data_IF_431090449572
#
_entry.id   IF_431090449572
#
_cell.length_a   1.000
_cell.length_b   1.000
_cell.length_c   1.000
_cell.angle_alpha   90.00
_cell.angle_beta   90.00
_cell.angle_gamma   90.00
#
_symmetry.space_group_name_H-M   'P 1'
#
loop_
_entity.id
_entity.type
_entity.pdbx_description
1 polymer ?
#
# COMPACT_ATOMS: atom_id res chain seq x y z
N UNK A 1 19.13 10.62 9.63
CA UNK A 1 18.23 9.62 8.72
C UNK A 1 18.86 8.67 8.32
N UNK A 2 19.94 8.70 7.37
CA UNK A 2 20.61 7.53 6.77
C UNK A 2 21.25 6.70 8.07
N UNK A 3 21.82 7.19 8.96
CA UNK A 3 22.33 6.54 10.24
C UNK A 3 21.54 5.32 10.60
N UNK A 4 20.35 5.34 10.86
CA UNK A 4 19.45 4.57 11.66
C UNK A 4 19.19 3.36 10.46
N UNK A 5 19.33 3.46 9.38
CA UNK A 5 19.85 2.25 8.06
C UNK A 5 20.65 0.93 8.59
N UNK A 6 21.72 1.15 8.98
CA UNK A 6 23.07 0.61 9.17
C UNK A 6 23.30 -0.11 10.68
N UNK A 7 22.04 0.67 11.55
CA UNK A 7 22.15 0.47 12.83
C UNK A 7 21.36 -1.51 12.98
N UNK A 8 20.10 -1.45 12.18
CA UNK A 8 19.47 -2.30 12.14
C UNK A 8 18.89 -2.81 10.41
N UNK A 9 19.92 -3.39 10.14
CA UNK A 9 19.67 -4.45 8.59
C UNK A 9 18.93 -5.43 8.35
N UNK A 10 19.06 -5.82 9.53
CA UNK A 10 17.65 -6.80 9.80
C UNK A 10 16.29 -6.56 9.77
N UNK A 11 15.89 -5.94 10.33
CA UNK A 11 14.95 -5.01 10.30
C UNK A 11 14.64 -4.34 9.15
N UNK A 12 15.28 -3.71 8.47
CA UNK A 12 15.12 -2.97 6.95
C UNK A 12 15.18 -4.78 6.06
N UNK A 13 15.92 -4.86 5.94
CA UNK A 13 14.88 -6.63 5.33
C UNK A 13 13.97 -6.76 5.76
N UNK A 14 13.40 -7.03 7.04
CA UNK A 14 11.96 -7.78 7.54
C UNK A 14 11.16 -6.88 6.77
N UNK A 15 11.62 -5.41 6.87
CA UNK A 15 10.21 -4.25 6.41
C UNK A 15 10.05 -4.76 5.32
N UNK A 16 10.94 -4.69 4.37
CA UNK A 16 10.82 -5.15 2.89
C UNK A 16 10.66 -6.03 2.59
N UNK A 17 10.47 -6.87 2.75
CA UNK A 17 9.78 -8.28 2.39
C UNK A 17 8.08 -8.03 2.69
N UNK A 18 7.99 -7.81 3.86
CA UNK A 18 6.72 -7.38 4.83
C UNK A 18 5.89 -6.42 3.89
N UNK A 19 6.45 -5.49 3.34
CA UNK A 19 6.10 -4.73 2.41
C UNK A 19 5.83 -4.91 0.91
N UNK A 20 6.65 -6.02 0.30
CA UNK A 20 6.30 -6.29 -1.28
C UNK A 20 5.21 -7.07 -1.05
N UNK A 21 4.81 -7.45 0.06
CA UNK A 21 3.55 -8.50 0.45
C UNK A 21 2.84 -7.76 0.84
N UNK A 22 2.49 -6.80 1.22
CA UNK A 22 1.70 -6.28 2.63
C UNK A 22 0.05 -6.34 1.82
N UNK A 23 -0.38 -6.56 1.00
CA UNK A 23 -1.67 -6.25 0.64
C UNK A 23 -2.27 -8.41 0.39
N UNK A 24 -0.86 -9.40 0.79
CA UNK A 24 -1.68 -10.77 0.97
C UNK A 24 -1.72 -10.82 2.57
N UNK A 25 -2.17 -12.31 3.23
CA UNK A 25 -2.64 -12.70 4.16
C UNK A 25 -1.06 -12.67 4.26
N UNK A 26 -0.40 -13.40 4.29
CA UNK A 26 0.99 -13.72 4.60
C UNK A 26 2.28 -12.70 3.58
N UNK A 27 2.16 -11.69 4.55
CA UNK A 27 3.09 -10.20 3.93
C UNK A 27 4.47 -10.83 3.42
N UNK A 28 4.80 -10.99 4.52
CA UNK A 28 6.56 -11.69 4.30
C UNK A 28 6.65 -12.49 3.55
N UNK A 29 6.02 -13.52 3.97
CA UNK A 29 6.20 -15.25 3.03
C UNK A 29 6.17 -14.72 1.38
N UNK A 30 5.10 -14.05 0.89
CA UNK A 30 4.38 -13.19 0.07
C UNK A 30 5.30 -12.55 -0.67
N UNK A 31 5.85 -11.59 0.27
CA UNK A 31 7.63 -10.67 -0.77
C UNK A 31 8.56 -11.69 -0.94
N UNK A 32 8.40 -12.56 -0.06
CA UNK A 32 9.47 -13.45 0.05
C UNK A 32 9.29 -14.14 -1.78
N UNK A 33 8.19 -15.01 -2.05
CA UNK A 33 8.09 -15.01 -3.31
C UNK A 33 8.17 -14.00 -4.29
N UNK A 34 7.85 -13.16 -4.76
CA UNK A 34 7.72 -12.13 -5.63
C UNK A 34 8.98 -11.78 -5.69
N UNK A 35 10.14 -11.81 -4.56
CA UNK A 35 11.58 -11.19 -4.73
C UNK A 35 12.35 -12.37 -5.51
N UNK A 36 11.83 -13.96 -4.67
CA UNK A 36 12.49 -14.66 -5.69
C UNK A 36 12.12 -15.15 -7.31
N UNK A 37 10.86 -14.65 -7.67
CA UNK A 37 10.08 -15.14 -9.04
C UNK A 37 10.74 -14.03 -9.89
N UNK A 38 10.95 -12.41 -9.09
CA UNK A 38 11.84 -11.25 -9.66
C UNK A 38 13.11 -11.90 -10.30
N UNK A 39 13.89 -12.07 -9.35
CA UNK A 39 15.41 -13.08 -9.40
C UNK A 39 15.46 -13.72 -10.79
N UNK A 40 14.11 -15.02 -10.38
CA UNK A 40 14.45 -16.04 -11.99
C UNK A 40 13.73 -15.28 -13.30
N UNK A 41 13.16 -14.44 -13.28
CA UNK A 41 13.01 -13.19 -14.18
C UNK A 41 14.26 -12.72 -14.85
N UNK A 42 15.55 -11.91 -13.98
CA UNK A 42 16.46 -11.66 -14.28
C UNK A 42 17.18 -12.72 -14.70
N UNK A 43 17.20 -13.93 -14.31
CA UNK A 43 18.19 -14.83 -14.75
C UNK A 43 18.01 -15.27 -16.05
N UNK A 44 16.65 -15.34 -16.23
CA UNK A 44 16.23 -15.50 -17.56
C UNK A 44 16.66 -14.38 -18.68
N UNK A 45 16.82 -13.44 -18.40
CA UNK A 45 16.90 -12.58 -19.77
C UNK A 45 15.78 -11.67 -19.66
N UNK A 46 14.61 -11.69 -18.88
CA UNK A 46 13.69 -11.61 -19.29
C UNK A 46 13.60 -9.34 -19.48
N UNK A 47 14.46 -9.05 -19.24
CA UNK A 47 15.05 -7.58 -19.72
C UNK A 47 15.27 -7.62 -20.95
N UNK A 48 15.61 -8.20 -22.09
CA UNK A 48 15.81 -8.31 -23.28
C UNK A 48 14.72 -9.00 -23.91
N UNK A 49 13.47 -9.44 -23.14
CA UNK A 49 12.39 -9.72 -24.09
C UNK A 49 11.60 -8.50 -23.78
N UNK A 50 10.85 -8.24 -22.76
CA UNK A 50 9.94 -6.86 -23.00
C UNK A 50 10.91 -5.76 -21.78
N UNK A 51 11.68 -4.90 -22.56
CA UNK A 51 12.62 -3.85 -21.57
C UNK A 51 11.48 -3.05 -20.85
N UNK A 52 10.34 -2.82 -21.56
CA UNK A 52 9.32 -1.41 -21.10
C UNK A 52 8.88 -2.59 -19.58
N UNK A 53 7.94 -3.55 -19.61
CA UNK A 53 7.64 -4.76 -18.57
C UNK A 53 8.99 -4.72 -17.54
N UNK A 54 9.73 -5.40 -17.69
CA UNK A 54 10.72 -5.32 -16.76
C UNK A 54 10.95 -3.87 -16.21
N UNK A 55 11.30 -3.22 -16.64
CA UNK A 55 11.81 -1.62 -16.20
C UNK A 55 10.64 -1.48 -15.23
N UNK A 56 9.46 -1.68 -15.33
CA UNK A 56 8.58 -1.33 -14.56
C UNK A 56 8.31 -2.11 -13.07
N UNK A 57 8.83 -3.51 -13.13
CA UNK A 57 9.05 -4.44 -12.16
C UNK A 57 10.25 -3.83 -11.39
N UNK A 58 11.44 -3.33 -11.60
CA UNK A 58 12.71 -2.75 -11.47
C UNK A 58 11.83 -1.79 -10.62
N UNK A 59 11.55 -0.81 -11.24
CA UNK A 59 10.86 0.32 -10.59
C UNK A 59 9.87 0.16 -9.13
N UNK A 60 9.32 -0.92 -9.22
CA UNK A 60 8.36 -1.37 -8.21
C UNK A 60 9.70 -1.54 -6.97
N UNK A 61 10.34 -2.67 -7.24
CA UNK A 61 11.37 -3.06 -6.59
C UNK A 61 12.23 -2.14 -5.95
N UNK A 62 12.89 -1.18 -6.56
CA UNK A 62 13.10 0.28 -6.21
C UNK A 62 12.41 0.92 -4.99
N UNK A 63 11.64 1.21 -5.43
CA UNK A 63 10.33 1.56 -4.72
C UNK A 63 10.12 1.18 -3.33
N UNK A 64 9.82 -0.19 -3.35
CA UNK A 64 9.64 -0.85 -1.69
C UNK A 64 11.46 -0.83 -1.57
N UNK A 65 12.52 -0.70 -1.98
CA UNK A 65 13.71 -0.74 -1.46
C UNK A 65 13.44 0.99 -0.99
N UNK A 66 13.26 1.98 -1.07
CA UNK A 66 13.60 3.33 -1.22
C UNK A 66 12.85 3.28 0.31
N UNK A 67 11.55 2.96 -0.02
CA UNK A 67 10.83 3.26 1.01
C UNK A 67 10.87 2.58 2.54
N UNK A 68 11.32 0.86 2.40
CA UNK A 68 12.08 0.41 3.55
C UNK A 68 13.18 0.89 3.85
N UNK A 69 13.77 1.63 3.18
CA UNK A 69 14.91 2.50 4.03
C UNK A 69 14.64 3.64 4.76
N UNK A 70 13.82 4.14 4.09
CA UNK A 70 13.63 5.30 4.80
C UNK A 70 12.59 5.29 5.94
N UNK A 71 12.04 4.28 5.85
CA UNK A 71 10.59 3.80 7.03
C UNK A 71 10.90 2.44 7.75
N UNK A 72 11.77 1.58 7.89
CA UNK A 72 12.21 0.66 8.60
C UNK A 72 12.24 1.29 10.28
N UNK A 73 12.29 2.58 10.79
CA UNK A 73 12.49 2.38 12.09
C UNK A 73 11.39 3.03 12.60
N UNK A 74 10.45 2.94 11.26
CA UNK A 74 8.71 3.11 12.09
C UNK A 74 7.65 1.74 13.11
N UNK A 75 8.78 0.62 12.68
CA UNK A 75 8.14 -0.56 12.78
C UNK A 75 7.57 -1.52 11.75
N UNK A 76 7.68 -2.43 11.59
CA UNK A 76 6.75 -3.62 11.26
C UNK A 76 5.31 -3.55 10.60
N UNK A 77 4.67 -2.57 11.60
CA UNK A 77 3.22 -2.18 11.64
C UNK A 77 3.25 -0.85 10.40
N UNK A 78 4.18 -0.26 10.36
CA UNK A 78 4.40 0.89 9.41
C UNK A 78 4.20 0.26 7.93
N UNK A 79 4.84 -1.13 7.47
CA UNK A 79 4.93 -1.38 6.32
C UNK A 79 3.35 -2.22 5.82
N UNK A 80 2.52 -2.16 6.88
CA UNK A 80 1.04 -2.73 6.51
C UNK A 80 0.32 -2.10 6.31
N UNK A 81 0.31 -0.36 6.73
CA UNK A 81 -0.54 0.86 6.13
C UNK A 81 -0.77 0.61 4.84
N UNK A 82 -2.53 0.78 4.83
CA UNK A 82 -3.15 0.83 4.03
C UNK A 82 -2.36 1.63 2.54
N UNK A 83 -1.64 2.81 2.99
CA UNK A 83 -0.76 3.69 1.82
C UNK A 83 -0.27 2.98 1.09
N UNK A 84 0.58 1.38 1.62
CA UNK A 84 0.98 0.60 1.10
C UNK A 84 0.93 -0.52 -0.16
N UNK A 85 -0.39 -0.45 0.13
CA UNK A 85 -1.16 -1.73 -0.70
C UNK A 85 -0.74 -1.18 -2.12
N UNK A 86 -0.90 -0.36 -2.43
CA UNK A 86 -0.83 0.04 -3.93
C UNK A 86 0.32 -0.72 -4.55
N UNK A 87 1.10 0.01 -3.70
CA UNK A 87 2.62 -0.56 -3.92
C UNK A 87 2.99 -2.72 -4.32
N UNK A 88 2.45 -2.99 -2.98
CA UNK A 88 2.62 -4.29 -3.16
C UNK A 88 1.61 -4.91 -3.80
N UNK A 89 0.39 -4.34 -4.20
CA UNK A 89 -0.61 -5.05 -4.96
C UNK A 89 0.59 -5.07 -6.64
N UNK A 90 1.02 -4.12 -7.02
CA UNK A 90 0.88 -3.26 -8.71
C UNK A 90 2.78 -4.60 -8.38
N UNK A 91 3.38 -4.93 -7.25
CA UNK A 91 4.25 -5.60 -7.40
C UNK A 91 4.16 -7.32 -8.40
N UNK A 92 3.00 -8.03 -7.53
CA UNK A 92 2.93 -9.03 -8.22
C UNK A 92 2.17 -9.08 -9.81
N UNK A 93 1.60 -7.99 -9.75
CA UNK A 93 0.47 -7.89 -11.15
C UNK A 93 2.15 -7.85 -12.30
N UNK A 94 2.68 -6.74 -11.98
CA UNK A 94 3.80 -7.01 -13.07
C UNK A 94 4.40 -8.34 -13.43
N UNK A 95 5.01 -8.70 -12.46
CA UNK A 95 5.38 -10.29 -12.55
C UNK A 95 4.26 -11.16 -13.04
N UNK A 96 3.42 -11.19 -12.72
CA UNK A 96 2.22 -12.01 -13.44
C UNK A 96 2.07 -11.72 -14.97
N UNK A 97 2.26 -10.41 -15.21
CA UNK A 97 1.92 -9.98 -16.92
C UNK A 97 3.51 -10.43 -17.87
N UNK A 98 5.15 -10.46 -16.54
CA UNK A 98 6.16 -11.00 -17.26
C UNK A 98 6.02 -12.55 -17.62
N UNK A 99 5.28 -13.07 -16.67
CA UNK A 99 4.79 -14.57 -16.60
C UNK A 99 4.10 -15.06 -17.80
N UNK A 100 2.99 -14.32 -18.62
CA UNK A 100 1.84 -14.40 -18.72
C UNK A 100 2.47 -14.17 -20.29
N UNK A 101 3.54 -13.31 -19.96
CA UNK A 101 4.51 -13.56 -22.09
C UNK A 101 4.60 -14.92 -22.78
N UNK A 102 5.11 -15.80 -21.98
CA UNK A 102 5.08 -17.00 -22.15
C UNK A 102 4.36 -18.04 -22.75
N UNK A 103 4.27 -17.89 -23.82
CA UNK A 103 3.01 -19.01 -25.09
C UNK A 103 2.80 -20.54 -24.21
N UNK A 104 2.15 -20.10 -23.46
CA UNK A 104 1.22 -21.51 -22.86
C UNK A 104 0.28 -21.36 -23.04
N UNK A 105 -0.55 -22.96 -23.10
CA UNK A 105 -1.84 -23.30 -24.15
C UNK A 105 -2.80 -23.08 -23.13
N UNK A 106 -2.91 -22.74 -21.39
CA UNK A 106 -3.66 -22.67 -20.67
C UNK A 106 -4.38 -21.48 -20.48
N UNK A 107 -3.52 -20.74 -21.07
CA UNK A 107 -4.53 -18.87 -20.98
C UNK A 107 -5.47 -18.54 -21.86
N UNK A 108 -5.61 -19.72 -22.71
CA UNK A 108 -7.35 -19.21 -23.47
C UNK A 108 -8.28 -19.40 -22.26
N UNK A 109 -8.20 -20.20 -21.29
CA UNK A 109 -9.00 -20.80 -20.69
C UNK A 109 -9.07 -19.53 -19.11
N UNK A 110 -7.69 -19.47 -18.73
CA UNK A 110 -7.45 -18.98 -17.86
C UNK A 110 -7.50 -17.43 -17.49
N UNK A 111 -7.38 -16.78 -18.80
CA UNK A 111 -7.68 -15.11 -18.92
C UNK A 111 -8.95 -14.51 -18.80
N UNK A 112 -10.17 -15.44 -19.28
CA UNK A 112 -11.35 -14.39 -19.07
C UNK A 112 -12.04 -15.04 -17.70
N UNK A 113 -11.39 -16.30 -17.51
CA UNK A 113 -11.78 -16.70 -15.98
C UNK A 113 -11.25 -15.61 -14.90
N UNK A 114 -9.77 -15.11 -14.82
CA UNK A 114 -9.46 -14.27 -14.34
C UNK A 114 -10.18 -12.76 -14.56
N UNK A 115 -10.22 -12.80 -15.52
CA UNK A 115 -11.19 -11.27 -15.99
C UNK A 115 -12.26 -11.05 -15.37
N UNK A 116 -13.05 -12.64 -15.58
CA UNK A 116 -14.45 -12.13 -14.87
C UNK A 116 -14.25 -12.36 -13.40
N UNK A 117 -13.40 -12.86 -12.15
CA UNK A 117 -13.13 -12.82 -11.03
C UNK A 117 -12.82 -11.13 -10.76
N UNK A 118 -11.77 -10.66 -11.66
CA UNK A 118 -11.17 -9.02 -11.45
C UNK A 118 -12.74 -8.74 -11.41
N UNK A 119 -13.64 -8.60 -12.61
CA UNK A 119 -15.05 -7.79 -12.81
C UNK A 119 -16.00 -8.11 -11.40
N UNK A 120 -15.97 -9.50 -11.09
CA UNK A 120 -16.99 -9.42 -9.58
C UNK A 120 -16.06 -9.09 -8.60
N UNK A 121 -15.04 -9.16 -8.37
CA UNK A 121 -14.09 -8.50 -7.41
C UNK A 121 -13.85 -6.87 -7.36
N UNK A 122 -14.51 -6.15 -8.58
CA UNK A 122 -14.15 -4.89 -8.57
C UNK A 122 -15.78 -4.17 -8.13
N UNK A 123 -16.52 -5.13 -8.49
CA UNK A 123 -17.68 -4.54 -8.08
C UNK A 123 -17.94 -4.62 -6.77
N UNK A 124 -18.06 -5.80 -6.14
CA UNK A 124 -18.19 -6.17 -4.89
C UNK A 124 -17.75 -5.15 -4.26
N UNK A 125 -16.45 -4.66 -4.00
CA UNK A 125 -15.37 -3.94 -3.49
C UNK A 125 -16.08 -2.55 -4.05
N UNK A 126 -16.94 -2.34 -4.54
CA UNK A 126 -17.33 -0.94 -4.84
C UNK A 126 -18.25 -0.83 -3.68
N UNK A 127 -19.46 -1.80 -4.03
CA UNK A 127 -20.62 -1.89 -2.89
C UNK A 127 -20.04 -1.75 -1.40
N UNK A 128 -19.37 -2.59 -1.25
CA UNK A 128 -18.91 -2.62 -0.08
C UNK A 128 -18.31 -1.32 0.67
N UNK A 129 -17.15 -0.89 -0.11
CA UNK A 129 -16.54 0.65 0.32
C UNK A 129 -16.61 1.53 0.35
N UNK A 130 -17.34 1.53 -0.71
CA UNK A 130 -18.12 3.05 -0.92
C UNK A 130 -19.40 3.41 0.41
N UNK A 131 -20.15 2.49 0.76
CA UNK A 131 -20.32 2.71 2.12
C UNK A 131 -19.69 2.98 3.08
N UNK A 132 -18.42 2.24 3.56
CA UNK A 132 -17.57 2.66 4.74
C UNK A 132 -16.71 4.06 4.50
N UNK A 133 -16.28 4.82 3.06
CA UNK A 133 -15.64 5.73 2.81
C UNK A 133 -16.71 7.08 3.29
N UNK A 134 -17.96 6.92 2.59
CA UNK A 134 -19.08 7.58 3.04
C UNK A 134 -19.51 7.75 4.61
N UNK A 135 -19.18 6.70 5.17
CA UNK A 135 -19.75 6.83 6.83
C UNK A 135 -18.53 7.64 7.30
N UNK A 136 -17.45 6.90 6.75
CA UNK A 136 -16.12 7.77 7.30
C UNK A 136 -16.00 9.32 7.09
N UNK A 137 -16.49 9.56 6.10
CA UNK A 137 -16.49 11.08 5.50
C UNK A 137 -17.46 12.21 6.52
N UNK A 138 -19.01 11.19 6.79
CA UNK A 138 -20.20 11.94 7.75
C UNK A 138 -19.44 11.69 8.77
N UNK A 139 -18.97 10.64 9.50
CA UNK A 139 -18.37 10.77 10.71
C UNK A 139 -17.45 11.69 11.32
N UNK A 140 -16.32 11.90 10.29
CA UNK A 140 -15.53 13.26 10.49
C UNK A 140 -16.50 14.54 10.27
N UNK A 141 -17.18 14.91 9.09
CA UNK A 141 -18.00 16.04 9.36
C UNK A 141 -18.59 16.39 10.24
N UNK A 142 -19.51 15.18 10.43
CA UNK A 142 -20.22 15.29 11.97
C UNK A 142 -19.20 15.72 13.47
N UNK A 143 -18.50 15.07 13.42
CA UNK A 143 -17.45 15.30 14.61
C UNK A 143 -16.79 16.65 14.85
N UNK A 144 -16.26 17.16 13.46
CA UNK A 144 -16.35 18.50 13.34
C UNK A 144 -17.32 19.20 13.90
N UNK A 145 -18.35 19.01 13.76
CA UNK A 145 -19.58 20.42 13.83
C UNK A 145 -19.74 20.35 15.44
N UNK A 146 -20.38 18.89 15.84
CA UNK A 146 -20.12 18.46 17.39
C UNK A 146 -18.98 19.19 18.12
N UNK A 147 -17.53 18.91 17.44
CA UNK A 147 -16.59 19.91 18.15
C UNK A 147 -16.19 21.18 17.91
N UNK A 148 -17.19 22.22 17.47
CA UNK A 148 -17.41 23.28 17.29
C UNK A 148 -18.24 23.17 18.45
N UNK A 149 -18.97 23.16 18.89
CA UNK A 149 -19.48 23.56 19.92
C UNK A 149 -19.11 23.05 21.01
N UNK A 150 -18.00 22.48 21.17
CA UNK A 150 -17.16 22.40 22.42
C UNK A 150 -17.15 20.54 23.18
N UNK A 151 -17.90 20.07 22.32
CA UNK A 151 -18.36 18.43 22.85
C UNK A 151 -16.78 17.63 22.04
N UNK A 152 -16.73 16.69 23.00
CA UNK A 152 -15.42 15.24 22.83
C UNK A 152 -16.18 14.14 21.61
N UNK A 153 -16.25 14.98 20.45
CA UNK A 153 -16.77 14.25 18.60
C UNK A 153 -15.41 14.06 17.85
N UNK A 154 -13.95 14.41 18.22
CA UNK A 154 -13.20 14.36 16.94
C UNK A 154 -12.65 12.71 17.32
N UNK A 155 -12.54 11.81 16.17
CA UNK A 155 -11.98 10.87 15.48
C UNK A 155 -10.67 10.67 15.25
N UNK A 156 -9.66 10.48 15.77
CA UNK A 156 -8.46 10.23 15.09
C UNK A 156 -6.84 10.25 16.20
N UNK A 157 -6.18 9.49 16.29
CA UNK A 157 -6.44 7.81 16.55
C UNK A 157 -6.97 7.58 18.33
N UNK A 158 -6.92 8.89 19.09
CA UNK A 158 -7.56 9.15 19.88
C UNK A 158 -8.12 10.73 20.10
N UNK A 159 -9.32 10.76 20.79
CA UNK A 159 -9.73 12.19 21.21
C UNK A 159 -8.49 13.11 21.68
N UNK A 160 -7.96 13.00 22.72
CA UNK A 160 -6.75 13.92 22.82
C UNK A 160 -5.62 14.33 21.88
N UNK A 161 -5.28 13.40 21.17
CA UNK A 161 -4.24 13.40 20.26
C UNK A 161 -4.84 14.59 19.05
N UNK A 162 -6.28 13.73 18.49
CA UNK A 162 -7.10 14.52 17.34
C UNK A 162 -7.40 16.25 17.69
N UNK A 163 -7.78 16.07 19.22
CA UNK A 163 -7.69 17.51 19.51
C UNK A 163 -6.48 18.24 19.48
N UNK A 164 -5.21 17.97 19.98
CA UNK A 164 -3.90 18.49 20.46
C UNK A 164 -3.51 19.05 19.09
N UNK A 165 -3.49 17.75 17.98
CA UNK A 165 -3.00 18.05 16.55
C UNK A 165 -3.82 19.25 15.71
N UNK A 166 -5.21 19.26 16.06
CA UNK A 166 -5.81 20.24 15.46
C UNK A 166 -6.01 21.63 16.12
N UNK A 167 -5.72 21.76 17.51
CA UNK A 167 -5.54 22.93 18.25
C UNK A 167 -4.43 23.59 17.88
N UNK A 168 -3.35 22.77 17.65
CA UNK A 168 -1.58 23.31 17.15
C UNK A 168 -1.43 23.70 16.11
N UNK A 169 -2.24 23.24 14.73
CA UNK A 169 -2.60 23.52 13.48
C UNK A 169 -3.43 24.74 13.38
N UNK A 170 -4.26 25.02 13.90
CA UNK A 170 -4.73 26.40 13.79
C UNK A 170 -4.02 27.72 14.99
N UNK A 171 -3.45 27.10 15.81
CA UNK A 171 -2.40 28.17 16.31
C UNK A 171 -1.32 28.69 15.14
N UNK A 172 -0.57 27.37 14.52
CA UNK A 172 0.15 27.92 13.58
C UNK A 172 -0.33 28.41 12.25
N UNK A 173 -1.66 28.82 12.26
CA UNK A 173 -2.54 29.59 10.71
C UNK A 173 -2.32 27.99 9.56
N UNK A 174 -1.90 26.92 10.04
CA UNK A 174 -1.76 25.71 9.29
C UNK A 174 -3.50 25.38 8.89
N UNK A 175 -4.13 25.31 9.84
CA UNK A 175 -5.52 25.26 9.78
C UNK A 175 -6.58 26.05 9.53
N UNK A 176 -7.33 26.57 8.96
CA UNK A 176 -8.57 27.48 9.63
C UNK A 176 -9.98 27.20 9.10
N UNK A 177 -10.48 26.14 10.46
CA UNK A 177 -11.75 25.59 10.31
C UNK A 177 -12.93 26.64 9.55
N UNK A 178 -13.62 25.95 8.59
CA UNK A 178 -14.28 27.09 7.74
C UNK A 178 -15.96 26.66 8.25
N UNK A 179 -16.12 27.26 9.58
CA UNK A 179 -17.42 27.37 10.72
C UNK A 179 -18.20 27.97 9.63
N UNK A 180 -19.15 27.88 8.69
CA UNK A 180 -20.47 28.46 7.98
C UNK A 180 -21.86 27.65 8.36
#
# INVERSE_FOLDING_TARGET
MAEAVFEEPVNTIRYFFTLAGASFPFPFLAGLVFAALFIVLTLKGHYRKNPALYCGIVYVFLTVAATSLARSGLGIEGALSSRYKIVSALFPVLLYMAFFEHKTPWKRIFFPAVLAGALVFNIHANIMETHKARNLSYLLTEGMKWWATGAPSLKYPDQETANRILVESIKRGIYKPGFR
#
